data_IF_584531542798
#
_entry.id   IF_584531542798
#
_cell.length_a   1.000
_cell.length_b   1.000
_cell.length_c   1.000
_cell.angle_alpha   90.00
_cell.angle_beta   90.00
_cell.angle_gamma   90.00
#
_symmetry.space_group_name_H-M   'P 1'
#
loop_
_entity.id
_entity.type
_entity.pdbx_description
1 polymer ?
#
# COMPACT_ATOMS: atom_id res chain seq x y z
N UNK A 1 -2.87 6.89 -11.78
CA UNK A 1 -3.56 6.04 -12.74
C UNK A 1 -4.12 5.14 -11.73
N UNK A 2 -3.47 3.88 -11.33
CA UNK A 2 -4.85 3.18 -9.94
C UNK A 2 -5.46 3.84 -9.42
N UNK A 3 -5.55 4.86 -8.88
CA UNK A 3 -7.07 5.42 -8.03
C UNK A 3 -7.76 5.90 -8.92
N UNK A 4 -7.51 6.83 -9.96
CA UNK A 4 -8.46 7.47 -10.79
C UNK A 4 -8.91 6.92 -11.92
N UNK A 5 -8.42 5.72 -12.54
CA UNK A 5 -8.61 5.09 -13.56
C UNK A 5 -9.05 2.96 -13.18
N UNK A 6 -9.07 2.96 -12.07
CA UNK A 6 -8.51 1.29 -11.95
C UNK A 6 -9.51 1.04 -10.78
N UNK A 7 -10.11 2.50 -9.80
CA UNK A 7 -10.64 2.17 -8.17
C UNK A 7 -9.90 1.40 -7.66
N UNK A 8 -7.97 2.04 -7.28
CA UNK A 8 -7.51 1.55 -6.14
C UNK A 8 -7.93 2.16 -4.69
N UNK A 9 -7.87 1.51 -4.05
CA UNK A 9 -9.16 2.35 -2.79
C UNK A 9 -7.87 1.78 -1.34
N UNK A 10 -7.06 0.65 -1.38
CA UNK A 10 -6.45 0.20 -0.42
C UNK A 10 -4.95 0.63 -0.98
N UNK A 11 -4.05 0.49 0.17
CA UNK A 11 -2.64 0.37 -0.14
C UNK A 11 -2.51 -1.38 -1.11
N UNK A 12 -2.77 -2.62 -0.44
CA UNK A 12 -2.97 -3.28 -1.16
C UNK A 12 -3.64 -3.85 -2.78
N UNK A 13 -4.28 -2.90 -2.82
CA UNK A 13 -4.66 -2.98 -4.21
C UNK A 13 -3.81 -2.44 -4.67
N UNK A 14 -2.93 -1.54 -4.68
CA UNK A 14 -1.58 -0.83 -5.23
C UNK A 14 -0.68 -1.87 -5.26
N UNK A 15 0.05 -2.49 -4.47
CA UNK A 15 1.02 -3.08 -3.97
C UNK A 15 0.99 -4.27 -3.99
N UNK A 16 -0.01 -4.67 -4.13
CA UNK A 16 -0.07 -6.09 -3.90
C UNK A 16 -0.52 -6.86 -5.49
N UNK A 17 -1.57 -6.12 -5.91
CA UNK A 17 -2.86 -6.04 -7.16
C UNK A 17 -2.25 -5.67 -8.61
N UNK A 18 -1.73 -4.14 -8.84
CA UNK A 18 -1.53 -3.71 -9.78
C UNK A 18 0.56 -3.67 -9.80
N UNK A 19 1.04 -3.60 -9.14
CA UNK A 19 2.67 -3.48 -8.97
C UNK A 19 3.24 -4.63 -8.75
N UNK A 20 2.27 -5.33 -7.82
CA UNK A 20 2.84 -6.59 -7.22
C UNK A 20 4.48 -6.50 -6.80
N UNK A 21 4.48 -5.52 -6.16
CA UNK A 21 5.94 -5.19 -5.58
C UNK A 21 5.85 -5.82 -4.36
N UNK A 22 4.64 -6.56 -3.78
CA UNK A 22 4.56 -7.37 -2.45
C UNK A 22 5.47 -8.41 -2.66
N UNK A 23 4.90 -9.05 -4.00
CA UNK A 23 5.48 -10.36 -4.35
C UNK A 23 6.55 -10.55 -5.05
N UNK A 24 7.06 -9.38 -4.98
CA UNK A 24 8.59 -9.07 -5.72
C UNK A 24 9.84 -9.50 -4.75
N UNK A 25 9.41 -7.93 -3.37
CA UNK A 25 10.11 -7.61 -2.53
C UNK A 25 9.55 -7.34 -1.59
N UNK A 26 9.23 -8.37 -0.14
CA UNK A 26 8.40 -7.51 0.73
C UNK A 26 8.65 -6.56 1.58
N UNK A 27 9.77 -6.79 2.03
CA UNK A 27 11.18 -5.90 2.91
C UNK A 27 10.53 -4.65 2.06
N UNK A 28 11.51 -3.93 0.86
CA UNK A 28 11.30 -3.01 -0.15
C UNK A 28 10.40 -2.92 -0.16
N UNK A 29 9.04 -3.06 -0.29
CA UNK A 29 7.72 -2.93 -0.23
C UNK A 29 7.21 -2.22 1.00
N UNK A 30 7.62 -2.73 2.16
CA UNK A 30 7.33 -2.04 3.16
C UNK A 30 7.92 -0.62 3.81
N UNK A 31 9.13 -0.49 3.21
CA UNK A 31 10.21 0.66 3.16
C UNK A 31 8.73 1.97 2.20
N UNK A 32 8.51 1.46 1.26
CA UNK A 32 8.10 2.34 0.48
C UNK A 32 5.88 2.18 0.15
N UNK A 33 5.75 1.99 1.37
CA UNK A 33 4.40 2.00 1.67
C UNK A 33 4.13 3.03 2.63
N UNK A 34 4.53 3.60 3.38
CA UNK A 34 4.77 5.06 3.87
C UNK A 34 3.90 6.28 2.69
N UNK A 35 5.13 6.46 1.99
CA UNK A 35 5.13 7.12 0.92
C UNK A 35 3.68 7.10 -0.36
N UNK A 36 3.64 5.24 -0.49
CA UNK A 36 2.59 5.44 -1.27
C UNK A 36 1.15 5.60 -0.87
N UNK A 37 0.87 5.88 0.85
CA UNK A 37 -0.46 5.91 1.44
C UNK A 37 -0.73 7.24 1.27
N UNK A 38 0.50 8.16 1.68
CA UNK A 38 0.60 9.85 1.39
C UNK A 38 0.26 10.13 0.06
N UNK A 39 0.34 9.49 -0.44
CA UNK A 39 0.14 9.85 -2.22
C UNK A 39 -1.28 9.13 -2.04
N UNK A 40 -1.91 8.59 -2.50
CA UNK A 40 -3.01 7.75 -2.16
C UNK A 40 -4.12 8.66 -1.29
N UNK A 41 -3.71 9.30 0.17
CA UNK A 41 -4.63 10.12 0.79
C UNK A 41 -4.88 11.30 0.35
N UNK A 42 -3.76 11.90 -0.34
CA UNK A 42 -3.90 13.40 -0.97
C UNK A 42 -5.15 12.91 -2.29
N UNK A 43 -5.00 11.94 -3.25
CA UNK A 43 -5.98 11.80 -4.25
C UNK A 43 -7.49 11.22 -3.93
N UNK A 44 -7.55 10.28 -2.57
CA UNK A 44 -9.00 10.03 -2.27
C UNK A 44 -9.34 10.91 -1.51
N UNK A 45 -8.81 12.44 -1.10
CA UNK A 45 -9.00 13.46 -0.02
C UNK A 45 -8.91 12.99 1.99
N UNK A 46 -8.44 11.77 2.12
CA UNK A 46 -8.21 10.88 3.50
C UNK A 46 -6.92 11.81 4.16
N UNK A 47 -7.29 11.61 5.74
CA UNK A 47 -6.49 11.72 6.56
C UNK A 47 -5.42 11.19 7.07
N UNK A 48 -4.19 12.04 7.88
CA UNK A 48 -2.97 11.48 8.26
C UNK A 48 -3.31 9.96 9.11
N UNK A 49 -4.60 9.93 9.42
CA UNK A 49 -5.28 8.96 10.30
C UNK A 49 -5.01 7.50 9.61
N UNK A 50 -6.38 7.68 8.29
CA UNK A 50 -6.13 6.79 7.82
C UNK A 50 -4.53 6.36 6.98
N UNK A 51 -3.88 6.95 6.51
CA UNK A 51 -2.63 6.82 6.13
C UNK A 51 -2.01 5.88 7.24
N UNK A 52 -2.21 6.29 8.33
CA UNK A 52 -1.28 5.00 9.11
C UNK A 52 -2.36 4.04 9.71
N UNK A 53 -3.35 3.81 9.35
CA UNK A 53 -4.33 2.71 9.54
C UNK A 53 -3.61 1.83 8.40
N UNK A 54 -3.84 1.90 7.36
CA UNK A 54 -3.15 1.41 5.33
C UNK A 54 -2.46 0.79 5.66
N UNK A 55 -1.35 1.55 6.51
CA UNK A 55 0.42 0.89 6.21
C UNK A 55 0.38 0.11 7.32
N UNK A 56 -0.25 0.14 9.01
CA UNK A 56 -0.11 -0.88 9.94
C UNK A 56 -1.47 -2.29 9.11
N UNK A 57 -2.35 -1.87 8.65
CA UNK A 57 -3.31 -3.14 7.95
C UNK A 57 -2.10 -3.89 6.68
N UNK A 58 -2.04 -2.83 6.12
CA UNK A 58 -0.83 -3.60 5.39
C UNK A 58 0.41 -4.64 5.64
N UNK A 59 1.26 -3.86 6.58
CA UNK A 59 2.15 -4.63 7.55
C UNK A 59 1.66 -6.23 7.93
N UNK A 60 0.59 -6.05 8.67
CA UNK A 60 -0.26 -7.25 8.26
C UNK A 60 -0.05 -8.62 7.72
N UNK A 61 -0.38 -7.85 6.58
CA UNK A 61 -0.40 -8.56 5.10
C UNK A 61 0.62 -9.15 5.08
N UNK A 62 1.72 -7.97 4.84
CA UNK A 62 3.05 -8.40 3.92
C UNK A 62 4.20 -8.83 4.83
N UNK A 63 3.69 -9.52 6.32
CA UNK A 63 4.36 -10.29 7.48
C UNK A 63 4.41 -12.07 6.69
N UNK A 64 3.42 -12.12 5.90
CA UNK A 64 3.16 -13.52 5.35
C UNK A 64 4.05 -13.64 3.81
N UNK A 65 4.94 -12.75 3.70
CA UNK A 65 4.81 -12.61 2.33
C UNK A 65 6.78 -12.41 2.59
N UNK A 66 7.72 -12.27 3.48
CA UNK A 66 8.84 -12.18 4.12
C UNK A 66 9.09 -13.75 4.49
N UNK A 67 10.01 -14.58 3.38
CA UNK A 67 10.35 -15.81 4.25
C UNK A 67 11.25 -15.65 4.78
N UNK A 68 11.69 -16.08 5.78
CA UNK A 68 12.93 -16.55 6.62
C UNK A 68 13.63 -18.15 6.39
#
# INVERSE_FOLDING_TARGET
WAIRNEWAQTLEDILSRRVRALLLDAEATMEVAPKVAEIMAEELGKEKKWQRQEVKEFAEIAKNYIIN
#
